data_IF_155741005321
#
_entry.id   IF_155741005321
#
_cell.length_a   1.000
_cell.length_b   1.000
_cell.length_c   1.000
_cell.angle_alpha   90.00
_cell.angle_beta   90.00
_cell.angle_gamma   90.00
#
_symmetry.space_group_name_H-M   'P 1'
#
loop_
_entity.id
_entity.type
_entity.pdbx_description
1 polymer ?
#
# COMPACT_ATOMS: atom_id res chain seq x y z
N UNK A 1 -2.26 7.08 -29.15
CA UNK A 1 -1.51 7.05 -28.23
C UNK A 1 -1.95 8.50 -27.85
N UNK A 2 -2.51 8.80 -27.16
CA UNK A 2 -2.36 10.63 -26.37
C UNK A 2 -1.92 10.26 -24.96
N UNK A 3 -1.33 10.74 -24.48
CA UNK A 3 -0.43 11.05 -23.42
C UNK A 3 -1.56 12.27 -22.88
N UNK A 4 -2.42 11.72 -21.67
CA UNK A 4 -3.46 12.66 -21.60
C UNK A 4 -1.86 13.44 -20.21
N UNK A 5 -1.51 14.45 -20.66
CA UNK A 5 -0.79 15.55 -19.92
C UNK A 5 -2.38 15.91 -18.82
N UNK A 6 -2.20 15.54 -17.32
CA UNK A 6 -3.03 15.81 -16.67
C UNK A 6 -2.39 17.35 -16.44
N UNK A 7 -3.06 18.39 -16.97
CA UNK A 7 -3.36 19.88 -16.44
C UNK A 7 -2.83 19.60 -14.87
N UNK A 8 -1.48 20.31 -14.06
CA UNK A 8 -1.21 20.83 -12.97
C UNK A 8 -2.16 21.34 -12.38
N UNK A 9 -3.32 21.05 -11.31
CA UNK A 9 -4.10 21.76 -10.54
C UNK A 9 -3.81 21.61 -9.40
N UNK A 10 -3.40 23.41 -8.77
CA UNK A 10 -3.27 23.52 -7.64
C UNK A 10 -4.19 24.04 -6.69
N UNK A 11 -4.78 23.20 -5.57
CA UNK A 11 -6.07 24.10 -5.43
C UNK A 11 -5.14 24.59 -3.74
N UNK A 12 -5.13 26.08 -3.80
CA UNK A 12 -4.38 27.28 -2.75
C UNK A 12 -5.85 27.79 -2.60
N UNK A 13 -6.30 28.23 -1.00
CA UNK A 13 -6.37 29.27 -1.12
C UNK A 13 -5.90 30.27 -1.21
N UNK A 14 -6.59 31.89 -1.84
CA UNK A 14 -5.77 33.01 -2.05
C UNK A 14 -6.40 33.73 -0.98
N UNK A 15 -4.97 33.53 -0.14
CA UNK A 15 -4.81 34.27 1.55
C UNK A 15 -5.30 35.40 0.74
N UNK A 16 -6.25 36.18 1.79
CA UNK A 16 -6.67 37.87 1.60
C UNK A 16 -5.46 38.41 2.28
N UNK A 17 -5.19 39.63 1.49
CA UNK A 17 -3.84 40.46 1.09
C UNK A 17 -3.50 40.96 2.97
N UNK A 18 -2.49 41.55 3.29
CA UNK A 18 -2.11 41.75 4.59
C UNK A 18 -2.61 42.80 4.92
N UNK A 19 -3.58 42.73 6.06
CA UNK A 19 -3.89 43.67 6.88
C UNK A 19 -2.80 44.11 7.64
N UNK A 20 -2.70 45.49 7.43
CA UNK A 20 -1.60 46.11 8.44
C UNK A 20 -2.05 46.20 9.76
N UNK A 21 -1.01 45.33 10.60
CA UNK A 21 -1.63 45.64 12.06
C UNK A 21 -0.56 46.40 12.45
N UNK A 22 -0.74 47.24 13.28
CA UNK A 22 0.29 48.05 14.53
C UNK A 22 0.77 47.52 15.65
N UNK A 23 2.36 47.68 15.47
CA UNK A 23 3.46 47.30 16.10
C UNK A 23 3.21 47.50 17.67
N UNK A 24 2.89 46.19 18.05
CA UNK A 24 3.29 45.67 19.52
C UNK A 24 4.52 45.05 19.85
N UNK A 25 4.38 44.91 21.39
CA UNK A 25 6.02 45.15 21.65
C UNK A 25 6.92 42.81 21.01
N UNK A 26 7.73 43.11 20.35
CA UNK A 26 8.39 41.68 19.97
C UNK A 26 8.52 41.15 20.83
N UNK A 27 7.33 40.08 20.52
CA UNK A 27 7.51 38.55 21.05
C UNK A 27 8.04 37.90 19.60
N UNK A 28 9.21 36.52 19.85
CA UNK A 28 9.40 35.87 18.69
C UNK A 28 8.21 35.37 17.98
N UNK A 29 7.68 36.28 16.75
CA UNK A 29 6.91 35.65 15.50
C UNK A 29 7.09 34.20 15.31
N UNK A 30 6.46 33.52 15.51
CA UNK A 30 6.42 32.16 15.56
C UNK A 30 6.20 31.56 14.65
N UNK A 31 7.86 31.77 13.32
CA UNK A 31 7.48 31.53 11.90
C UNK A 31 6.45 30.52 11.55
N UNK A 32 5.64 30.32 10.55
CA UNK A 32 5.10 29.52 9.83
C UNK A 32 5.81 28.50 9.28
N UNK A 33 5.40 27.03 9.61
CA UNK A 33 6.19 26.15 8.69
C UNK A 33 5.47 25.80 7.91
N UNK A 34 6.70 24.92 6.56
CA UNK A 34 5.87 24.47 5.49
C UNK A 34 5.93 23.19 5.96
N UNK A 35 4.56 22.34 5.76
CA UNK A 35 5.03 20.93 5.63
C UNK A 35 4.31 20.34 4.81
N UNK A 36 5.28 19.47 3.98
CA UNK A 36 4.92 18.95 2.71
C UNK A 36 4.41 17.31 2.57
N UNK A 37 3.80 17.05 2.21
CA UNK A 37 3.08 15.61 2.15
C UNK A 37 3.78 14.57 0.77
N UNK A 38 4.22 14.20 0.41
CA UNK A 38 4.12 13.16 -0.79
C UNK A 38 3.46 11.77 -1.15
N UNK A 39 2.48 11.79 -1.78
CA UNK A 39 1.90 10.92 -1.94
C UNK A 39 0.11 11.20 -1.58
N UNK A 40 -0.69 11.02 -2.33
CA UNK A 40 -2.28 11.50 -1.65
C UNK A 40 -2.39 9.64 -1.42
N UNK A 41 -2.41 8.52 -1.63
CA UNK A 41 -2.57 7.34 -1.01
C UNK A 41 -3.24 6.92 0.76
N UNK A 42 -3.18 6.08 0.86
CA UNK A 42 -3.81 5.94 2.34
C UNK A 42 -2.82 6.63 3.36
N UNK A 43 -1.73 6.36 3.34
CA UNK A 43 -0.94 7.05 4.33
C UNK A 43 -0.73 8.61 4.14
N UNK A 44 -0.72 9.14 2.92
CA UNK A 44 -0.43 10.37 2.75
C UNK A 44 -1.95 11.43 3.33
N UNK A 45 -3.13 11.13 3.00
CA UNK A 45 -4.32 11.20 2.94
C UNK A 45 -4.96 11.47 4.79
N UNK A 46 -4.26 10.45 5.27
CA UNK A 46 -4.82 10.30 6.73
C UNK A 46 -3.53 10.51 7.44
N UNK A 47 -2.95 10.74 7.10
CA UNK A 47 -1.11 12.42 7.10
C UNK A 47 -2.00 13.28 7.19
N UNK A 48 -2.16 13.95 6.01
CA UNK A 48 -2.72 15.28 5.98
C UNK A 48 -3.59 15.60 6.89
N UNK A 49 -4.85 14.68 7.23
CA UNK A 49 -5.88 15.25 8.20
C UNK A 49 -4.99 14.64 9.69
N UNK A 50 -5.09 14.19 10.27
CA UNK A 50 -4.27 14.21 11.24
C UNK A 50 -3.16 15.69 11.60
N UNK A 51 -2.53 15.62 10.84
CA UNK A 51 -1.17 17.10 10.40
C UNK A 51 -1.86 18.06 10.52
N UNK A 52 -3.26 18.45 10.27
CA UNK A 52 -4.29 19.26 10.38
C UNK A 52 -4.77 19.82 11.55
N UNK A 53 -4.18 18.24 12.53
CA UNK A 53 -5.29 18.57 13.94
C UNK A 53 -4.01 18.91 15.13
N UNK A 54 -2.50 18.79 14.74
CA UNK A 54 -0.93 18.81 15.32
C UNK A 54 -0.74 20.15 15.39
N UNK A 55 -0.82 20.24 13.84
CA UNK A 55 0.11 21.48 13.47
C UNK A 55 -0.71 22.92 14.46
N UNK A 56 0.61 23.83 13.90
CA UNK A 56 0.14 25.49 14.65
C UNK A 56 -0.94 26.02 14.08
N UNK A 57 -1.58 27.17 14.27
CA UNK A 57 -2.40 28.00 14.13
C UNK A 57 -1.22 28.85 12.62
N UNK A 58 -1.52 28.95 11.55
CA UNK A 58 -0.88 29.17 10.40
C UNK A 58 0.40 28.33 9.77
N UNK A 59 0.57 26.93 10.33
CA UNK A 59 1.29 26.67 9.17
C UNK A 59 0.48 25.87 8.51
N UNK A 60 1.66 25.87 7.16
CA UNK A 60 1.03 25.42 5.84
C UNK A 60 0.59 23.45 5.69
N UNK A 61 0.07 22.84 5.08
CA UNK A 61 0.22 21.74 4.88
C UNK A 61 -0.07 21.68 3.01
N UNK A 62 0.67 21.04 2.43
CA UNK A 62 0.77 20.54 1.17
C UNK A 62 0.94 19.56 0.25
N UNK A 63 -0.58 18.53 0.26
CA UNK A 63 0.20 17.49 -0.32
C UNK A 63 -0.11 17.37 -1.41
N UNK A 64 1.08 16.68 -2.42
CA UNK A 64 1.11 16.20 -3.44
C UNK A 64 1.28 14.90 -3.79
N UNK A 65 0.27 14.85 -4.87
CA UNK A 65 -0.41 13.40 -5.66
C UNK A 65 -0.17 13.32 -7.40
N UNK A 66 -0.17 12.42 -7.58
CA UNK A 66 -0.41 12.22 -8.89
C UNK A 66 -1.68 11.72 -9.49
N UNK A 67 -2.57 13.10 -9.96
CA UNK A 67 -3.78 13.40 -10.30
C UNK A 67 -4.72 13.66 -8.81
N UNK A 68 -6.02 13.37 -9.11
CA UNK A 68 -6.96 14.08 -7.57
C UNK A 68 -8.17 13.35 -7.45
N UNK A 69 -6.98 11.88 -7.29
CA UNK A 69 -8.48 11.03 -6.79
C UNK A 69 -7.91 10.03 -6.02
N UNK A 70 -8.22 9.33 -4.64
CA UNK A 70 -7.76 8.20 -3.89
C UNK A 70 -8.57 7.28 -4.80
N UNK A 71 -8.26 5.73 -4.30
CA UNK A 71 -8.49 4.64 -4.51
C UNK A 71 -8.40 3.84 -3.66
N UNK A 72 -8.99 3.16 -3.64
CA UNK A 72 -9.34 1.73 -2.16
C UNK A 72 -8.76 0.84 -2.71
N UNK A 73 -7.64 0.56 -2.85
CA UNK A 73 -6.51 -0.72 -3.02
C UNK A 73 -7.08 -1.88 -3.04
N UNK A 74 -7.41 -2.38 -1.52
CA UNK A 74 -8.31 -3.29 -1.12
C UNK A 74 -9.59 -3.85 -1.29
N UNK A 75 -9.97 -2.61 -2.56
CA UNK A 75 -11.42 -3.49 -3.42
C UNK A 75 -11.06 -3.80 -4.79
N UNK A 76 -9.69 -3.77 -5.49
CA UNK A 76 -9.24 -3.81 -6.63
C UNK A 76 -9.15 -5.40 -6.90
N UNK A 77 -9.49 -6.75 -5.99
CA UNK A 77 -9.74 -7.56 -6.48
C UNK A 77 -10.79 -7.99 -7.02
N UNK A 78 -11.82 -6.87 -6.28
CA UNK A 78 -13.80 -7.39 -6.86
C UNK A 78 -14.13 -6.51 -7.99
N UNK A 79 -12.64 -4.97 -8.42
CA UNK A 79 -13.36 -4.71 -9.37
C UNK A 79 -12.70 -5.63 -10.74
N UNK A 80 -11.61 -6.33 -10.44
CA UNK A 80 -11.09 -7.25 -11.08
C UNK A 80 -11.90 -8.23 -11.88
N UNK A 81 -12.66 -8.83 -10.92
CA UNK A 81 -14.02 -9.68 -11.38
C UNK A 81 -15.02 -8.71 -11.99
N UNK A 82 -15.68 -7.86 -11.72
CA UNK A 82 -16.72 -7.26 -11.77
C UNK A 82 -17.80 -7.39 -10.58
N UNK A 83 -16.61 -7.43 -9.53
CA UNK A 83 -17.76 -7.18 -8.17
C UNK A 83 -18.14 -5.95 -7.82
N UNK A 84 -17.09 -4.86 -8.57
CA UNK A 84 -17.31 -3.35 -8.12
C UNK A 84 -17.05 -3.19 -9.32
N UNK A 85 -17.65 -1.43 -9.44
CA UNK A 85 -17.36 -0.43 -10.43
C UNK A 85 -16.01 0.37 -9.44
N UNK A 86 -15.34 1.06 -10.37
CA UNK A 86 -14.34 1.61 -10.11
C UNK A 86 -14.51 2.46 -9.73
N UNK A 87 -15.58 3.41 -10.01
CA UNK A 87 -16.00 4.77 -9.13
C UNK A 87 -16.93 4.49 -7.66
N UNK A 88 -16.96 3.04 -7.48
CA UNK A 88 -17.70 2.85 -6.18
C UNK A 88 -16.46 3.09 -5.16
N UNK A 89 -15.30 2.59 -5.37
CA UNK A 89 -14.01 3.02 -4.80
C UNK A 89 -13.06 3.92 -4.83
N UNK A 90 -13.64 5.04 -5.89
CA UNK A 90 -13.14 6.46 -5.45
C UNK A 90 -13.90 7.41 -4.82
N UNK A 91 -12.73 8.54 -4.17
CA UNK A 91 -12.93 9.33 -3.62
C UNK A 91 -12.17 10.61 -3.97
N UNK A 92 -12.59 12.17 -4.57
CA UNK A 92 -12.48 12.71 -4.90
C UNK A 92 -11.84 13.67 -3.63
N UNK A 93 -10.40 13.91 -3.56
CA UNK A 93 -9.73 14.39 -2.78
C UNK A 93 -10.15 15.96 -2.72
N UNK A 94 -10.08 16.55 -3.60
CA UNK A 94 -9.99 17.87 -3.84
C UNK A 94 -10.94 18.95 -2.88
N UNK A 95 -11.91 18.32 -3.30
CA UNK A 95 -13.03 18.92 -2.13
C UNK A 95 -12.88 18.63 -0.84
N UNK A 96 -11.77 17.49 -0.45
CA UNK A 96 -12.13 17.13 0.93
C UNK A 96 -10.75 17.85 1.89
N UNK A 97 -10.08 18.20 1.14
CA UNK A 97 -8.23 18.71 1.22
C UNK A 97 -9.23 20.73 1.47
N UNK A 98 -9.62 20.81 0.33
CA UNK A 98 -10.53 22.45 0.40
C UNK A 98 -11.15 22.62 1.82
N UNK A 99 -11.66 21.89 2.23
CA UNK A 99 -12.95 21.96 3.54
C UNK A 99 -12.08 22.25 4.85
N UNK A 100 -10.36 21.24 4.58
CA UNK A 100 -9.96 21.30 5.60
C UNK A 100 -8.53 22.80 5.78
N UNK A 101 -8.79 23.04 4.74
CA UNK A 101 -7.58 24.21 4.43
C UNK A 101 -6.09 23.44 4.49
N UNK A 102 -6.34 22.39 3.73
CA UNK A 102 -4.77 21.73 3.20
C UNK A 102 -4.71 22.00 1.46
N UNK A 103 -3.50 22.75 1.26
CA UNK A 103 -2.98 22.56 -0.13
C UNK A 103 -2.97 21.44 -0.82
N UNK A 104 -3.38 21.19 -2.02
CA UNK A 104 -3.29 20.22 -2.77
C UNK A 104 -3.01 20.12 -4.09
N UNK A 105 -1.42 19.63 -4.30
CA UNK A 105 -1.00 20.07 -5.70
C UNK A 105 -0.85 18.40 -6.41
N UNK A 106 -1.12 17.91 -7.87
CA UNK A 106 -1.95 16.68 -8.52
C UNK A 106 -0.68 16.51 -9.44
N UNK A 107 -0.15 17.48 -10.11
CA UNK A 107 1.07 16.91 -10.82
C UNK A 107 2.11 16.08 -10.49
N UNK A 108 2.45 15.42 -9.48
CA UNK A 108 2.87 14.50 -8.94
C UNK A 108 4.86 15.40 -8.52
N UNK A 109 5.38 14.22 -7.53
CA UNK A 109 6.85 15.08 -7.73
C UNK A 109 7.80 14.28 -8.49
N UNK A 110 8.82 15.12 -8.94
CA UNK A 110 9.91 14.61 -10.41
C UNK A 110 10.92 14.41 -9.40
N UNK A 111 11.62 14.86 -7.86
CA UNK A 111 12.76 14.93 -7.37
C UNK A 111 12.63 15.31 -5.94
N UNK A 112 12.97 14.99 -5.27
CA UNK A 112 13.25 15.72 -3.62
C UNK A 112 14.67 15.64 -3.73
N UNK A 113 14.69 17.12 -3.17
CA UNK A 113 16.01 17.70 -2.95
C UNK A 113 16.38 17.35 -1.24
N UNK A 114 16.85 16.65 -0.85
CA UNK A 114 16.93 16.98 0.98
C UNK A 114 17.61 17.69 1.44
N UNK A 115 19.36 18.09 0.66
CA UNK A 115 19.79 18.96 1.16
C UNK A 115 19.21 20.32 0.83
N UNK A 116 18.54 20.87 0.17
CA UNK A 116 17.80 22.32 -0.15
C UNK A 116 16.61 21.93 0.43
N UNK A 117 16.42 21.32 1.56
CA UNK A 117 14.79 21.14 1.71
C UNK A 117 13.82 21.69 0.88
N UNK A 118 13.88 20.95 -0.37
CA UNK A 118 12.35 21.07 -1.81
C UNK A 118 12.05 19.92 -2.10
N UNK A 119 10.88 20.06 -3.13
CA UNK A 119 10.84 18.74 -3.67
C UNK A 119 10.27 19.62 -4.94
N UNK A 120 11.05 18.92 -6.20
CA UNK A 120 10.65 19.38 -7.58
C UNK A 120 9.16 18.88 -8.02
N UNK A 121 8.70 19.29 -8.77
CA UNK A 121 7.47 19.20 -9.24
C UNK A 121 7.38 18.49 -10.54
N UNK A 122 6.74 17.77 -11.39
CA UNK A 122 6.49 17.42 -13.05
C UNK A 122 6.55 18.53 -13.72
N UNK A 123 5.19 19.53 -12.80
CA UNK A 123 5.17 20.61 -13.54
C UNK A 123 7.02 21.91 -13.54
N UNK A 124 7.89 20.99 -13.36
CA UNK A 124 9.09 21.89 -13.24
C UNK A 124 9.17 23.17 -12.39
N UNK A 125 8.09 23.11 -11.29
CA UNK A 125 8.18 23.97 -10.39
C UNK A 125 9.26 23.61 -8.80
N UNK A 126 9.03 24.21 -8.18
CA UNK A 126 9.58 23.43 -6.84
C UNK A 126 8.84 23.85 -5.34
N UNK A 127 8.29 23.07 -4.35
CA UNK A 127 8.18 23.10 -3.47
C UNK A 127 9.22 23.34 -1.87
N UNK A 128 9.55 24.21 -1.53
CA UNK A 128 10.35 24.82 -0.02
C UNK A 128 9.83 24.06 0.78
N UNK A 129 9.90 23.05 1.85
CA UNK A 129 9.65 22.88 3.30
C UNK A 129 10.83 22.58 4.42
N UNK A 130 9.80 23.34 5.64
CA UNK A 130 10.72 22.84 7.24
C UNK A 130 10.28 21.39 7.41
N UNK A 131 9.35 20.68 7.04
CA UNK A 131 9.03 19.25 7.07
C UNK A 131 8.62 18.67 6.04
N UNK A 132 9.58 17.58 5.67
CA UNK A 132 8.96 16.61 4.69
C UNK A 132 8.22 15.00 4.92
N UNK A 133 6.92 14.56 4.73
CA UNK A 133 6.55 13.47 4.93
C UNK A 133 6.51 12.83 3.37
N UNK A 134 7.24 11.38 2.99
CA UNK A 134 7.36 10.84 1.90
C UNK A 134 6.19 9.55 2.53
N UNK A 135 5.08 9.79 1.81
CA UNK A 135 3.61 8.45 1.97
C UNK A 135 3.96 7.86 0.20
N UNK A 136 4.48 8.03 -0.49
CA UNK A 136 4.00 7.68 -1.80
C UNK A 136 4.49 6.31 -2.38
N UNK A 137 4.30 5.46 -1.24
CA UNK A 137 3.56 4.29 -1.40
C UNK A 137 5.24 3.71 -2.26
N UNK A 138 5.04 2.31 -3.33
CA UNK A 138 5.97 1.38 -4.02
C UNK A 138 5.90 2.26 -5.45
N UNK A 139 6.78 2.04 -6.49
CA UNK A 139 6.86 1.38 -7.70
C UNK A 139 6.80 0.29 -8.12
N UNK A 140 5.53 -0.28 -9.23
CA UNK A 140 6.04 -1.66 -9.40
C UNK A 140 6.97 -2.44 -10.31
N UNK A 141 7.96 -2.87 -10.03
CA UNK A 141 8.99 -3.45 -10.69
C UNK A 141 8.48 -4.59 -11.72
N UNK A 142 7.49 -4.59 -12.25
CA UNK A 142 7.39 -5.50 -13.70
C UNK A 142 8.43 -5.59 -14.62
N UNK A 143 8.90 -4.44 -14.98
CA UNK A 143 10.32 -4.70 -15.99
C UNK A 143 11.53 -5.39 -15.00
N UNK A 144 11.46 -6.28 -14.06
CA UNK A 144 12.88 -6.89 -13.93
C UNK A 144 12.23 -8.22 -13.97
N UNK A 145 11.21 -8.50 -14.74
CA UNK A 145 11.33 -10.25 -15.37
C UNK A 145 10.44 -9.94 -16.40
N UNK A 146 10.84 -10.26 -17.74
CA UNK A 146 10.69 -10.39 -19.19
C UNK A 146 9.29 -11.40 -19.38
N UNK A 147 8.46 -10.15 -19.89
CA UNK A 147 6.66 -10.65 -19.77
C UNK A 147 5.78 -10.13 -19.32
N UNK A 148 6.49 -9.83 -18.12
CA UNK A 148 5.38 -10.12 -16.41
C UNK A 148 4.58 -8.08 -16.77
N UNK A 149 3.07 -7.89 -15.99
CA UNK A 149 2.73 -6.93 -16.43
C UNK A 149 1.53 -6.76 -17.03
N UNK A 150 0.78 -5.91 -16.42
CA UNK A 150 -0.44 -5.50 -17.37
C UNK A 150 -0.46 -4.57 -18.77
N UNK A 151 0.87 -4.51 -19.17
CA UNK A 151 1.22 -4.12 -20.61
C UNK A 151 1.92 -5.13 -21.12
N UNK A 152 2.20 -6.25 -20.56
CA UNK A 152 2.80 -7.83 -20.93
C UNK A 152 1.97 -8.58 -21.37
N UNK A 153 2.19 -9.83 -20.81
CA UNK A 153 1.33 -11.22 -20.74
C UNK A 153 0.78 -11.29 -19.40
N UNK A 154 0.87 -10.60 -17.82
CA UNK A 154 0.02 -10.79 -17.12
C UNK A 154 -0.61 -9.47 -16.57
N UNK A 155 -1.87 -10.12 -15.63
CA UNK A 155 -2.95 -8.90 -15.23
C UNK A 155 -2.05 -8.28 -14.27
N UNK A 156 -2.76 -7.44 -13.33
CA UNK A 156 -2.34 -6.72 -12.15
C UNK A 156 -3.49 -6.51 -11.55
N UNK A 157 -3.76 -6.52 -9.67
CA UNK A 157 -4.66 -5.74 -8.94
C UNK A 157 -4.01 -5.03 -8.49
N UNK A 158 -2.52 -4.55 -8.45
CA UNK A 158 -1.72 -3.11 -7.54
C UNK A 158 -2.20 -1.91 -7.78
N UNK A 159 -2.78 -1.42 -8.61
CA UNK A 159 -3.24 -0.44 -8.93
C UNK A 159 -5.04 -0.09 -9.64
N UNK A 160 -5.85 0.66 -9.10
CA UNK A 160 -7.39 0.17 -10.16
C UNK A 160 -7.48 0.03 -11.49
N UNK A 161 -6.68 1.24 -12.21
CA UNK A 161 -6.27 1.19 -13.72
C UNK A 161 -6.01 -0.41 -13.87
N UNK A 162 -4.81 -0.93 -13.78
CA UNK A 162 -4.68 -2.51 -13.18
C UNK A 162 -5.79 -3.60 -13.46
N UNK A 163 -6.54 -3.17 -12.36
CA UNK A 163 -7.85 -3.84 -11.97
C UNK A 163 -8.96 -3.66 -13.19
N UNK A 164 -9.29 -2.91 -13.67
CA UNK A 164 -10.28 -2.10 -14.54
C UNK A 164 -9.50 -3.26 -16.00
N UNK A 165 -8.38 -3.47 -16.69
CA UNK A 165 -7.64 -4.35 -17.56
C UNK A 165 -8.07 -5.21 -17.29
N UNK A 166 -7.53 -5.90 -16.05
CA UNK A 166 -7.69 -7.44 -15.65
C UNK A 166 -9.32 -7.89 -15.52
N UNK A 167 -10.59 -6.85 -15.51
CA UNK A 167 -11.82 -6.56 -15.50
C UNK A 167 -12.21 -7.77 -16.89
N UNK A 168 -11.50 -6.34 -18.16
CA UNK A 168 -11.54 -7.06 -19.59
C UNK A 168 -11.26 -7.88 -19.43
N UNK A 169 -9.92 -8.22 -19.39
CA UNK A 169 -9.33 -9.39 -20.04
C UNK A 169 -10.03 -10.84 -19.31
N UNK A 170 -10.64 -10.58 -18.04
CA UNK A 170 -11.44 -11.80 -17.00
C UNK A 170 -13.01 -11.75 -17.82
N UNK A 171 -13.43 -11.16 -18.83
CA UNK A 171 -14.35 -11.06 -19.13
C UNK A 171 -14.55 -11.88 -20.77
N UNK A 172 -12.90 -11.84 -21.19
CA UNK A 172 -12.87 -12.14 -22.61
C UNK A 172 -12.73 -13.85 -21.95
N UNK A 173 -11.50 -14.18 -21.06
CA UNK A 173 -11.36 -14.93 -20.52
C UNK A 173 -12.51 -16.15 -20.24
N UNK A 174 -13.64 -15.64 -19.50
CA UNK A 174 -14.60 -16.01 -19.32
C UNK A 174 -15.64 -17.14 -20.40
N UNK A 175 -15.50 -16.48 -21.35
CA UNK A 175 -15.91 -16.56 -22.84
C UNK A 175 -15.33 -17.76 -23.22
N UNK A 176 -13.71 -17.71 -22.80
CA UNK A 176 -13.12 -18.85 -23.70
C UNK A 176 -12.29 -18.91 -22.73
N UNK A 177 -12.74 -20.10 -21.53
CA UNK A 177 -11.92 -20.67 -20.27
C UNK A 177 -10.69 -21.21 -20.57
N UNK A 178 -9.51 -21.23 -19.74
CA UNK A 178 -8.54 -22.14 -19.98
C UNK A 178 -7.64 -22.20 -18.56
N UNK A 179 -6.39 -22.50 -18.43
CA UNK A 179 -5.73 -22.63 -17.21
C UNK A 179 -5.48 -21.15 -16.65
N UNK A 180 -5.19 -20.79 -15.47
CA UNK A 180 -4.96 -19.81 -14.67
C UNK A 180 -3.59 -20.39 -13.94
N UNK A 181 -2.74 -19.27 -13.92
CA UNK A 181 -1.59 -19.13 -12.83
C UNK A 181 -1.59 -17.36 -11.93
N UNK A 182 -2.04 -17.83 -11.09
CA UNK A 182 -1.91 -16.71 -10.17
C UNK A 182 -0.99 -16.35 -8.98
N UNK A 183 -0.27 -15.77 -8.78
CA UNK A 183 0.71 -15.31 -7.24
C UNK A 183 1.74 -14.34 -7.05
N UNK A 184 2.70 -14.50 -6.74
CA UNK A 184 3.48 -12.92 -6.72
C UNK A 184 5.08 -13.71 -7.34
N UNK A 185 5.52 -12.58 -7.29
CA UNK A 185 7.23 -13.08 -7.89
C UNK A 185 8.30 -12.66 -7.36
N UNK A 186 9.40 -13.16 -6.90
CA UNK A 186 10.39 -12.90 -5.57
C UNK A 186 10.26 -11.92 -5.67
N UNK A 187 10.97 -11.09 -4.20
CA UNK A 187 10.66 -9.91 -4.09
C UNK A 187 9.73 -8.91 -3.81
N UNK A 188 8.11 -9.40 -3.80
CA UNK A 188 7.21 -8.91 -3.56
C UNK A 188 7.01 -9.16 -2.16
N UNK A 189 6.45 -8.28 -1.77
CA UNK A 189 6.43 -7.39 -0.44
C UNK A 189 4.91 -7.68 0.37
N UNK A 190 3.82 -8.30 -0.39
CA UNK A 190 2.55 -8.75 0.40
C UNK A 190 1.48 -9.26 -0.90
N UNK A 191 1.84 -10.20 0.06
CA UNK A 191 1.06 -11.63 -0.75
C UNK A 191 -0.07 -12.25 -0.07
N UNK A 192 -1.05 -11.45 0.83
CA UNK A 192 -2.54 -11.65 0.87
C UNK A 192 -2.80 -11.36 -0.11
N UNK A 193 -2.42 -10.21 -0.88
CA UNK A 193 -4.03 -10.04 -2.19
C UNK A 193 -3.54 -11.56 -3.40
N UNK A 194 -2.27 -11.61 -3.33
CA UNK A 194 -2.06 -12.94 -4.13
C UNK A 194 -3.11 -14.03 -3.80
N UNK A 195 -3.49 -14.46 -2.89
CA UNK A 195 -3.71 -15.75 -1.80
C UNK A 195 -5.25 -15.51 -2.34
N UNK A 196 -5.66 -14.44 -1.48
CA UNK A 196 -7.32 -13.37 -2.14
C UNK A 196 -7.44 -13.20 -2.88
N UNK A 197 -6.82 -12.85 -4.17
CA UNK A 197 -7.23 -12.86 -5.56
C UNK A 197 -7.51 -14.34 -6.49
N UNK A 198 -6.64 -15.31 -6.04
CA UNK A 198 -6.82 -16.72 -6.39
C UNK A 198 -8.42 -17.31 -5.34
N UNK A 199 -8.57 -16.75 -4.70
CA UNK A 199 -9.56 -17.72 -3.79
C UNK A 199 -11.42 -16.38 -4.82
N UNK A 200 -11.09 -15.42 -4.83
CA UNK A 200 -11.90 -14.67 -5.39
C UNK A 200 -12.15 -15.36 -7.15
N UNK A 201 -11.48 -15.17 -7.56
CA UNK A 201 -11.36 -16.22 -8.94
C UNK A 201 -11.79 -17.41 -9.03
N UNK A 202 -11.53 -18.36 -8.25
CA UNK A 202 -12.27 -19.22 -8.05
C UNK A 202 -13.70 -19.08 -7.26
N UNK A 203 -13.94 -18.40 -6.54
CA UNK A 203 -15.70 -18.38 -6.46
C UNK A 203 -16.09 -17.50 -7.54
N UNK A 204 -15.78 -16.75 -8.22
CA UNK A 204 -16.18 -16.10 -9.51
C UNK A 204 -16.18 -17.32 -10.88
N UNK A 205 -15.51 -17.76 -10.92
CA UNK A 205 -15.40 -19.23 -11.61
C UNK A 205 -16.82 -20.17 -11.26
N UNK A 206 -17.00 -20.31 -10.02
CA UNK A 206 -18.26 -21.05 -9.62
C UNK A 206 -19.43 -20.10 -9.65
N UNK A 207 -19.67 -19.41 -9.68
CA UNK A 207 -21.19 -18.14 -9.49
C UNK A 207 -21.00 -18.12 -11.34
N UNK A 208 -20.24 -18.14 -12.32
CA UNK A 208 -20.05 -18.60 -13.67
C UNK A 208 -20.59 -19.85 -14.17
N UNK A 209 -20.38 -21.01 -13.04
CA UNK A 209 -20.74 -22.44 -13.42
C UNK A 209 -19.37 -23.11 -14.47
N UNK A 210 -18.15 -22.26 -14.67
CA UNK A 210 -16.93 -22.41 -15.52
C UNK A 210 -16.19 -22.86 -14.97
N UNK A 211 -15.80 -23.33 -13.17
CA UNK A 211 -14.62 -23.04 -12.48
C UNK A 211 -14.20 -24.86 -12.76
N UNK A 212 -15.34 -26.10 -13.19
CA UNK A 212 -14.50 -27.57 -13.48
C UNK A 212 -13.75 -27.39 -14.61
N UNK A 213 -13.68 -26.36 -15.64
CA UNK A 213 -12.92 -26.41 -17.04
C UNK A 213 -11.42 -25.71 -17.01
N UNK A 214 -11.40 -24.74 -15.46
CA UNK A 214 -9.85 -24.25 -15.20
C UNK A 214 -9.39 -24.75 -14.09
N UNK A 215 -8.00 -25.64 -14.98
CA UNK A 215 -7.06 -25.50 -13.77
C UNK A 215 -6.30 -24.38 -12.95
N UNK A 216 -6.31 -24.25 -11.99
CA UNK A 216 -5.79 -22.94 -11.56
C UNK A 216 -4.43 -23.67 -10.37
N UNK A 217 -2.61 -22.76 -10.84
CA UNK A 217 -1.88 -22.88 -10.15
C UNK A 217 -1.39 -21.85 -9.24
N UNK A 218 -1.35 -22.10 -8.14
CA UNK A 218 -0.86 -20.43 -7.45
C UNK A 218 1.01 -21.01 -7.53
N UNK A 219 1.76 -19.86 -7.70
CA UNK A 219 3.51 -19.78 -7.91
C UNK A 219 3.24 -18.63 -6.53
N UNK A 220 4.56 -18.74 -5.58
CA UNK A 220 5.02 -17.67 -4.21
C UNK A 220 6.27 -18.22 -4.46
N UNK A 221 7.48 -17.09 -4.12
CA UNK A 221 8.41 -17.14 -3.50
C UNK A 221 8.67 -17.54 -2.32
N UNK A 222 7.60 -17.77 -1.71
CA UNK A 222 7.16 -17.72 -0.11
C UNK A 222 8.09 -19.58 -0.10
N UNK A 223 8.62 -19.67 1.01
CA UNK A 223 8.92 -20.81 1.55
C UNK A 223 8.36 -22.19 1.97
N UNK A 224 7.29 -21.55 2.11
CA UNK A 224 5.88 -22.21 2.34
C UNK A 224 4.56 -21.75 2.53
N UNK A 225 3.57 -21.76 1.93
CA UNK A 225 1.94 -21.52 1.89
C UNK A 225 1.92 -20.36 3.08
N UNK A 226 0.85 -19.28 3.13
CA UNK A 226 0.77 -18.47 4.37
C UNK A 226 2.29 -18.22 5.41
N UNK A 227 3.23 -18.00 4.51
CA UNK A 227 4.75 -17.54 5.88
C UNK A 227 4.06 -15.65 5.24
N UNK A 228 3.52 -15.35 4.10
CA UNK A 228 2.95 -13.57 3.89
C UNK A 228 4.20 -13.05 3.93
N UNK A 229 5.13 -12.98 3.98
CA UNK A 229 6.61 -11.97 4.54
C UNK A 229 6.56 -12.39 5.75
N UNK A 230 6.06 -13.23 6.86
CA UNK A 230 5.87 -12.55 7.96
C UNK A 230 6.08 -13.83 8.87
N UNK A 231 7.20 -14.52 8.23
CA UNK A 231 6.85 -16.11 9.30
C UNK A 231 5.41 -16.84 9.36
N UNK A 232 4.77 -16.21 8.81
CA UNK A 232 3.02 -16.76 9.16
C UNK A 232 2.19 -16.09 10.03
N UNK A 233 1.47 -16.28 10.33
CA UNK A 233 0.91 -15.86 11.77
C UNK A 233 -0.45 -16.18 11.95
N UNK A 234 -0.46 -17.15 13.07
CA UNK A 234 -1.53 -17.84 13.72
C UNK A 234 -1.21 -19.45 12.89
N UNK A 235 -2.61 -19.27 12.39
CA UNK A 235 -2.43 -21.14 11.54
C UNK A 235 -2.72 -20.78 9.78
N UNK A 236 -2.24 -19.67 9.84
CA UNK A 236 -2.29 -19.23 8.38
C UNK A 236 -1.42 -20.20 7.50
N UNK A 237 -0.72 -20.88 7.63
CA UNK A 237 -0.03 -22.20 7.01
C UNK A 237 -1.20 -23.43 6.86
N UNK A 238 -1.23 -24.15 7.69
CA UNK A 238 -2.75 -24.51 7.69
C UNK A 238 -3.91 -24.66 7.22
N UNK A 239 -4.10 -23.39 7.09
CA UNK A 239 -5.41 -22.91 6.54
C UNK A 239 -5.62 -22.36 5.17
N UNK A 240 -4.29 -21.42 4.64
CA UNK A 240 -3.99 -21.16 3.20
C UNK A 240 -4.18 -22.79 3.12
N UNK A 241 -2.87 -23.68 3.29
CA UNK A 241 -3.43 -25.00 2.53
C UNK A 241 -4.34 -26.03 2.38
N UNK A 242 -5.10 -25.89 3.18
CA UNK A 242 -6.60 -26.27 3.47
C UNK A 242 -7.82 -25.63 2.22
N UNK A 243 -7.51 -24.41 1.83
CA UNK A 243 -8.39 -23.62 1.43
C UNK A 243 -7.92 -23.88 -0.11
N UNK A 244 -6.56 -23.86 -0.53
CA UNK A 244 -6.00 -24.70 -1.84
C UNK A 244 -6.16 -25.67 -2.43
N UNK A 245 -6.13 -26.84 -1.35
CA UNK A 245 -6.58 -27.87 -1.41
C UNK A 245 -8.29 -28.36 -1.74
N UNK A 246 -9.04 -27.89 -0.78
CA UNK A 246 -10.54 -27.47 -0.85
C UNK A 246 -11.18 -26.72 -2.06
N UNK A 247 -10.43 -25.82 -2.45
CA UNK A 247 -10.68 -25.29 -4.05
C UNK A 247 -10.32 -25.96 -5.21
N UNK A 248 -9.26 -27.14 -5.31
CA UNK A 248 -8.99 -27.94 -6.15
C UNK A 248 -7.54 -26.63 -6.94
N UNK A 249 -6.88 -26.21 -6.15
CA UNK A 249 -5.87 -25.23 -6.52
C UNK A 249 -4.29 -25.85 -6.30
N UNK A 250 -3.48 -25.99 -7.36
CA UNK A 250 -2.09 -26.60 -7.12
C UNK A 250 -1.34 -25.30 -6.63
N UNK A 251 -0.11 -25.50 -5.89
CA UNK A 251 0.46 -24.34 -5.34
C UNK A 251 2.22 -24.96 -5.53
N UNK A 252 3.13 -23.75 -6.13
CA UNK A 252 4.27 -23.93 -5.85
C UNK A 252 4.96 -23.14 -5.29
N UNK A 253 5.71 -23.42 -4.09
CA UNK A 253 6.61 -22.60 -3.05
C UNK A 253 7.87 -22.47 -4.00
N UNK A 254 8.81 -21.52 -2.78
CA UNK A 254 10.08 -20.69 -3.22
C UNK A 254 10.31 -21.14 -5.11
N UNK A 255 9.10 -20.32 -5.71
CA UNK A 255 8.88 -20.47 -7.09
C UNK A 255 9.97 -19.29 -7.35
N UNK A 256 10.66 -19.37 -8.38
CA UNK A 256 10.91 -18.13 -9.07
C UNK A 256 10.81 -17.65 -10.28
N UNK A 257 9.82 -16.45 -10.73
CA UNK A 257 9.74 -16.36 -11.93
C UNK A 257 10.95 -16.39 -13.07
N UNK A 258 11.20 -17.15 -13.91
CA UNK A 258 12.29 -16.67 -14.50
C UNK A 258 12.09 -16.15 -16.11
N UNK A 259 10.60 -16.16 -16.47
CA UNK A 259 10.02 -15.27 -17.31
C UNK A 259 9.23 -15.47 -17.57
N UNK A 260 7.64 -14.75 -18.45
CA UNK A 260 6.26 -14.84 -18.98
C UNK A 260 6.30 -15.17 -20.17
N UNK A 261 6.01 -15.71 -20.69
CA UNK A 261 5.74 -15.82 -22.15
C UNK A 261 3.81 -15.69 -22.86
N UNK A 262 3.77 -15.58 -23.46
CA UNK A 262 2.56 -15.24 -23.93
C UNK A 262 1.44 -16.07 -23.67
N UNK A 263 1.45 -17.51 -23.19
CA UNK A 263 0.77 -18.50 -23.05
C UNK A 263 1.18 -19.20 -21.43
N UNK A 264 2.33 -18.93 -21.36
CA UNK A 264 3.09 -19.63 -20.14
C UNK A 264 3.90 -18.78 -19.07
N UNK A 265 4.07 -19.43 -17.89
CA UNK A 265 4.85 -18.46 -17.08
C UNK A 265 6.04 -19.87 -16.83
N UNK A 266 6.85 -18.90 -17.11
CA UNK A 266 8.55 -20.21 -16.84
C UNK A 266 9.11 -20.11 -15.43
N UNK A 267 8.81 -21.07 -14.52
CA UNK A 267 9.25 -21.20 -13.36
C UNK A 267 10.37 -21.88 -12.98
N UNK A 268 11.38 -21.65 -12.04
CA UNK A 268 12.17 -22.24 -11.32
C UNK A 268 11.94 -22.56 -9.62
N UNK A 269 11.30 -23.83 -9.58
CA UNK A 269 11.50 -23.99 -8.19
C UNK A 269 12.77 -24.15 -7.55
N UNK A 270 13.04 -23.42 -6.51
CA UNK A 270 14.73 -23.44 -5.52
C UNK A 270 14.39 -24.64 -4.75
N UNK A 271 15.96 -25.07 -4.57
CA UNK A 271 16.12 -25.79 -2.75
C UNK A 271 16.33 -24.45 -1.85
N UNK A 272 16.83 -24.57 -0.53
CA UNK A 272 17.01 -23.67 0.33
C UNK A 272 18.03 -23.54 0.60
N UNK A 273 18.99 -23.71 -0.54
CA UNK A 273 19.99 -23.23 -0.73
C UNK A 273 19.90 -22.49 -2.18
N UNK A 274 18.84 -21.91 -2.57
CA UNK A 274 18.29 -21.03 -3.98
C UNK A 274 18.82 -21.95 -5.20
N UNK A 275 19.81 -23.12 -5.30
CA UNK A 275 19.68 -24.54 -5.97
C UNK A 275 18.47 -24.41 -7.37
N UNK A 276 18.53 -24.88 -8.33
CA UNK A 276 17.10 -25.24 -9.07
C UNK A 276 17.01 -26.50 -8.91
N UNK A 277 15.93 -26.96 -8.62
CA UNK A 277 15.48 -27.78 -8.40
C UNK A 277 14.28 -28.63 -9.04
N UNK A 278 13.57 -27.77 -9.71
CA UNK A 278 12.72 -28.19 -11.01
C UNK A 278 12.59 -27.14 -11.91
N UNK A 279 12.49 -27.28 -12.60
CA UNK A 279 11.90 -26.33 -13.95
C UNK A 279 10.52 -26.43 -14.83
N UNK A 280 9.16 -25.39 -14.18
CA UNK A 280 7.84 -25.77 -14.58
C UNK A 280 7.56 -24.48 -15.82
N UNK A 281 6.92 -25.49 -16.49
CA UNK A 281 5.93 -24.76 -17.95
C UNK A 281 4.87 -24.61 -17.35
N UNK A 282 4.31 -23.13 -16.76
CA UNK A 282 3.11 -23.49 -16.45
C UNK A 282 1.99 -22.41 -17.72
N UNK A 283 1.29 -23.10 -18.31
CA UNK A 283 0.14 -23.08 -19.28
C UNK A 283 -1.02 -21.79 -18.74
N UNK A 284 -1.35 -20.87 -19.20
CA UNK A 284 -2.05 -20.09 -18.72
C UNK A 284 -3.23 -19.48 -20.14
N UNK A 285 -4.55 -19.24 -19.59
CA UNK A 285 -5.04 -18.32 -20.83
C UNK A 285 -5.62 -16.86 -19.89
N UNK A 286 -5.40 -16.96 -18.58
CA UNK A 286 -5.44 -15.76 -17.73
C UNK A 286 -4.46 -15.76 -16.40
N UNK A 287 -3.42 -14.85 -16.09
CA UNK A 287 -2.63 -14.36 -14.92
C UNK A 287 -2.66 -13.48 -13.97
N UNK A 288 -2.28 -13.46 -13.02
CA UNK A 288 -1.92 -12.39 -12.46
C UNK A 288 -0.83 -12.53 -11.16
N UNK A 289 0.12 -11.84 -11.46
CA UNK A 289 0.88 -11.93 -10.77
C UNK A 289 1.59 -10.79 -9.89
N UNK A 290 1.69 -10.80 -8.95
CA UNK A 290 2.25 -9.31 -8.10
C UNK A 290 3.86 -9.13 -7.99
N UNK A 291 4.34 -8.34 -8.71
CA UNK A 291 5.40 -8.06 -8.70
C UNK A 291 6.04 -7.69 -7.56
N UNK A 292 7.40 -7.42 -8.10
CA UNK A 292 8.75 -6.77 -6.55
C UNK A 292 7.85 -5.61 -6.28
N UNK A 293 8.40 -4.88 -5.10
CA UNK A 293 8.05 -3.37 -5.16
C UNK A 293 9.85 -2.84 -4.76
N UNK A 294 9.94 -1.45 -5.46
CA UNK A 294 10.90 -0.75 -4.93
C UNK A 294 10.66 0.85 -4.58
N UNK A 295 11.23 1.70 -4.20
CA UNK A 295 11.03 3.10 -4.46
C UNK A 295 10.61 3.61 -5.57
N UNK A 296 9.99 4.91 -5.71
CA UNK A 296 9.44 5.51 -6.89
C UNK A 296 10.74 6.14 -7.24
N UNK A 297 10.97 7.06 -8.56
CA UNK A 297 11.78 7.60 -9.26
C UNK A 297 12.28 9.03 -8.37
N UNK A 298 11.03 9.52 -8.05
CA UNK A 298 11.25 10.58 -7.23
C UNK A 298 12.82 10.65 -6.34
N UNK A 299 12.01 9.75 -5.10
CA UNK A 299 13.37 9.12 -3.89
C UNK A 299 14.01 8.45 -4.40
N UNK A 300 14.28 7.56 -5.39
CA UNK A 300 15.36 6.74 -5.93
C UNK A 300 16.75 6.86 -5.60
N UNK A 301 17.80 6.10 -5.36
CA UNK A 301 18.92 6.68 -5.54
C UNK A 301 19.29 7.98 -4.71
N UNK A 302 18.97 8.29 -3.77
CA UNK A 302 19.17 9.68 -3.00
C UNK A 302 20.18 8.65 -1.85
N UNK A 303 21.17 9.74 -1.82
CA UNK A 303 22.40 8.80 -0.77
C UNK A 303 21.56 8.95 1.09
N UNK A 304 22.01 9.17 1.61
CA UNK A 304 21.53 9.05 3.17
C UNK A 304 19.83 8.77 3.26
N UNK A 305 18.71 8.94 2.12
CA UNK A 305 17.38 8.93 1.99
C UNK A 305 17.09 7.29 1.92
N UNK A 306 18.20 6.63 0.86
CA UNK A 306 16.93 5.96 0.64
C UNK A 306 18.00 4.11 0.51
N UNK A 307 17.46 3.01 0.76
CA UNK A 307 18.08 2.21 0.38
C UNK A 307 18.60 1.52 -1.06
N UNK A 308 19.25 0.54 -1.39
CA UNK A 308 19.81 0.17 -2.92
C UNK A 308 18.47 0.12 -3.53
N UNK A 309 17.48 -0.58 -3.02
CA UNK A 309 16.18 -0.44 -3.63
C UNK A 309 14.89 0.62 -3.74
N UNK A 310 15.69 1.62 -3.18
CA UNK A 310 14.97 3.01 -3.28
C UNK A 310 13.91 3.38 -2.44
N UNK A 311 13.50 2.56 -0.90
CA UNK A 311 13.24 2.56 0.06
C UNK A 311 13.67 3.51 0.91
N UNK A 312 12.76 4.03 1.67
CA UNK A 312 12.89 5.59 2.77
C UNK A 312 13.60 4.29 3.77
N UNK A 313 14.70 5.26 4.71
CA UNK A 313 15.67 4.65 5.64
C UNK A 313 14.91 5.50 6.69
N UNK A 314 14.59 5.28 7.76
CA UNK A 314 13.33 5.52 8.85
C UNK A 314 13.93 5.20 10.36
N UNK A 315 14.24 5.75 11.10
CA UNK A 315 14.48 5.07 12.45
C UNK A 315 13.13 4.62 12.78
N UNK A 316 13.12 4.62 14.41
CA UNK A 316 11.78 4.09 15.04
C UNK A 316 10.81 4.87 15.41
N UNK A 317 11.03 6.28 15.36
CA UNK A 317 10.07 7.80 14.65
C UNK A 317 9.47 8.22 13.73
N UNK A 318 9.91 7.02 12.65
CA UNK A 318 10.03 7.52 11.05
C UNK A 318 10.11 8.79 10.90
N UNK A 319 11.37 9.01 11.14
CA UNK A 319 12.08 9.94 10.71
C UNK A 319 13.51 9.34 10.21
N UNK A 320 13.75 10.36 8.98
CA UNK A 320 14.96 9.40 8.14
C UNK A 320 16.47 9.57 9.11
N UNK A 321 17.41 9.26 9.27
CA UNK A 321 18.48 9.45 10.41
C UNK A 321 19.94 10.92 9.67
N UNK A 322 19.72 10.71 7.93
CA UNK A 322 20.32 11.80 7.83
C UNK A 322 19.66 13.38 7.81
N UNK A 323 18.50 12.68 7.20
CA UNK A 323 17.75 13.79 6.95
C UNK A 323 16.56 14.63 8.16
N UNK A 324 16.73 14.70 9.34
CA UNK A 324 16.00 14.98 10.46
C UNK A 324 14.84 15.98 10.28
N UNK A 325 14.36 16.46 9.14
CA UNK A 325 13.13 17.22 9.45
C UNK A 325 12.19 16.77 7.82
N UNK A 326 12.96 14.95 7.66
CA UNK A 326 12.26 14.18 6.62
C UNK A 326 11.62 12.90 7.60
N UNK A 327 10.64 12.82 6.83
CA UNK A 327 10.09 11.73 7.63
C UNK A 327 9.08 10.82 6.80
N UNK A 328 9.01 9.19 6.69
CA UNK A 328 8.13 8.36 5.91
C UNK A 328 7.91 7.73 6.47
N UNK A 329 6.03 7.05 5.50
CA UNK A 329 5.57 6.23 6.29
C UNK A 329 4.73 5.11 4.87
N UNK A 330 4.16 4.12 5.20
CA UNK A 330 3.70 3.29 4.61
C UNK A 330 4.47 2.68 4.18
N UNK A 331 4.13 1.83 2.51
CA UNK A 331 5.01 1.13 1.61
C UNK A 331 6.11 1.32 1.43
N UNK A 332 6.54 2.86 1.24
CA UNK A 332 7.81 3.28 0.79
C UNK A 332 8.73 3.24 2.12
N UNK A 333 8.40 3.06 3.17
CA UNK A 333 9.65 2.33 4.51
C UNK A 333 10.46 1.16 4.29
N UNK A 334 11.61 1.35 4.24
CA UNK A 334 12.71 0.33 4.40
C UNK A 334 12.41 -0.39 6.01
N UNK A 335 12.14 -1.90 5.53
CA UNK A 335 11.84 -2.91 6.23
C UNK A 335 12.62 -3.76 6.48
N UNK A 336 13.29 -4.25 6.90
CA UNK A 336 14.21 -5.46 6.84
C UNK A 336 13.15 -7.10 6.79
N UNK A 337 13.61 -7.88 6.02
CA UNK A 337 12.62 -9.17 5.68
C UNK A 337 12.84 -9.94 7.11
N UNK A 338 11.77 -10.80 7.47
CA UNK A 338 11.90 -11.92 8.85
C UNK A 338 12.07 -12.65 8.41
N UNK A 339 13.50 -12.97 8.70
CA UNK A 339 14.38 -14.39 8.71
C UNK A 339 15.20 -14.09 6.94
N UNK A 340 15.48 -15.60 7.03
CA UNK A 340 16.05 -15.62 5.54
C UNK A 340 14.99 -16.67 4.72
N UNK A 341 15.07 -15.88 3.51
CA UNK A 341 14.32 -17.18 2.37
C UNK A 341 14.89 -17.33 1.41
N UNK A 342 15.07 -18.82 0.81
CA UNK A 342 15.47 -18.98 -0.52
C UNK A 342 15.84 -18.06 -1.37
N UNK A 343 14.60 -17.61 -1.64
CA UNK A 343 14.03 -16.41 -2.43
C UNK A 343 13.93 -15.10 -2.08
N UNK A 344 14.31 -14.03 -2.10
CA UNK A 344 13.92 -12.61 -1.42
C UNK A 344 12.31 -12.70 -1.68
N UNK A 345 11.78 -12.54 -0.15
CA UNK A 345 9.98 -12.14 0.28
C UNK A 345 10.47 -10.87 1.24
N UNK A 346 10.01 -10.13 1.24
CA UNK A 346 9.18 -8.61 1.67
C UNK A 346 8.84 -8.62 2.86
N UNK A 347 8.40 -7.63 3.68
CA UNK A 347 7.23 -7.66 4.77
C UNK A 347 6.46 -6.70 4.23
N UNK A 348 5.20 -7.15 4.04
CA UNK A 348 4.04 -6.69 4.06
C UNK A 348 4.02 -5.13 5.02
N UNK A 349 3.21 -3.92 4.34
CA UNK A 349 3.00 -2.52 5.23
C UNK A 349 1.62 -2.77 5.14
N UNK A 350 0.96 -3.27 6.51
CA UNK A 350 -0.90 -3.44 6.07
C UNK A 350 -1.42 -2.01 6.63
N UNK A 351 -2.39 -1.91 6.32
CA UNK A 351 -3.11 -0.84 6.30
C UNK A 351 -3.46 -0.24 7.72
N UNK A 352 -3.55 -1.01 9.11
CA UNK A 352 -2.87 -0.67 10.37
C UNK A 352 -1.82 -0.43 10.81
N UNK A 353 -0.85 -1.11 9.79
CA UNK A 353 0.52 -0.53 10.68
C UNK A 353 1.00 0.89 10.18
N UNK A 354 0.12 1.40 9.02
CA UNK A 354 0.64 2.21 8.23
C UNK A 354 -0.41 3.45 9.10
N UNK A 355 -1.28 3.62 9.44
CA UNK A 355 -2.25 4.28 10.06
C UNK A 355 -1.88 4.62 11.23
N UNK A 356 -0.83 3.66 12.06
CA UNK A 356 0.25 3.49 13.57
C UNK A 356 1.27 4.78 12.52
N UNK A 357 1.73 4.11 11.75
CA UNK A 357 3.06 5.22 11.27
C UNK A 357 2.50 6.27 11.34
N UNK A 358 1.28 6.67 10.68
CA UNK A 358 0.75 8.04 10.54
C UNK A 358 0.29 9.16 11.75
N UNK A 359 0.42 8.12 12.33
CA UNK A 359 -0.37 8.90 14.48
C UNK A 359 0.56 8.80 14.79
N UNK A 360 2.11 8.52 14.82
CA UNK A 360 3.37 8.38 15.47
C UNK A 360 4.29 9.63 14.62
N UNK A 361 3.90 10.02 13.34
CA UNK A 361 4.68 11.34 12.92
C UNK A 361 4.04 12.20 12.70
N UNK A 362 2.57 12.32 12.98
CA UNK A 362 1.63 13.49 13.30
C UNK A 362 2.27 14.24 14.59
N UNK A 363 2.02 13.40 15.44
CA UNK A 363 2.36 13.68 16.81
C UNK A 363 3.56 14.19 16.78
N UNK A 364 4.98 13.55 16.62
CA UNK A 364 6.11 13.56 16.41
C UNK A 364 6.41 15.00 15.76
N UNK A 365 5.64 15.71 14.68
CA UNK A 365 5.70 16.73 13.97
C UNK A 365 5.07 17.78 14.39
N UNK A 366 4.12 17.45 14.84
CA UNK A 366 3.59 18.27 15.94
C UNK A 366 4.06 18.67 17.20
N UNK A 367 4.81 17.82 17.91
CA UNK A 367 5.86 18.30 19.03
C UNK A 367 7.00 18.95 18.39
N UNK A 368 7.46 18.80 17.32
CA UNK A 368 8.54 19.42 16.83
C UNK A 368 8.22 20.85 16.43
N UNK A 369 7.36 21.13 15.89
CA UNK A 369 6.78 22.34 15.69
C UNK A 369 6.73 22.87 16.66
N UNK A 370 6.50 22.68 18.16
CA UNK A 370 6.18 23.36 19.45
C UNK A 370 7.72 23.66 20.05
N UNK A 371 8.93 22.99 19.61
CA UNK A 371 9.88 23.06 20.36
C UNK A 371 10.49 21.58 21.31
N UNK A 372 9.70 21.03 20.98
CA UNK A 372 9.24 19.80 21.76
C UNK A 372 9.96 18.05 21.22
N UNK A 373 10.76 17.28 21.95
CA UNK A 373 10.82 16.45 21.27
C UNK A 373 9.89 15.12 20.10
N UNK A 374 10.62 14.78 19.80
CA UNK A 374 10.24 13.60 18.70
C UNK A 374 10.53 12.06 19.54
N UNK A 375 8.96 11.81 20.56
CA UNK A 375 9.47 10.00 21.10
C UNK A 375 8.59 9.61 20.68
N UNK A 376 7.30 9.61 20.09
CA UNK A 376 6.23 8.65 19.77
C UNK A 376 6.76 7.75 18.42
N UNK A 377 6.64 6.36 18.88
CA UNK A 377 6.93 5.39 18.55
C UNK A 377 5.62 4.53 17.81
N UNK A 378 5.33 4.25 16.37
CA UNK A 378 4.48 3.18 16.37
C UNK A 378 4.46 1.46 16.45
N UNK A 379 3.44 1.52 16.75
CA UNK A 379 3.32 0.05 17.40
C UNK A 379 3.47 -1.17 16.08
N UNK A 380 3.42 -0.97 15.06
CA UNK A 380 3.47 -1.50 13.93
C UNK A 380 2.47 -2.61 14.30
N UNK A 381 1.22 -2.90 14.59
CA UNK A 381 0.40 -3.92 14.77
C UNK A 381 -0.39 -4.11 13.39
N UNK A 382 -0.73 -5.43 13.23
CA UNK A 382 -1.39 -5.51 11.77
C UNK A 382 -2.86 -6.06 12.18
N UNK A 383 -3.53 -5.91 11.39
CA UNK A 383 -5.27 -6.26 11.28
C UNK A 383 -5.68 -6.39 9.94
N UNK A 384 -5.87 -7.70 9.59
CA UNK A 384 -6.27 -7.82 7.93
C UNK A 384 -7.55 -9.01 8.14
N UNK A 385 -7.87 -8.16 6.87
CA UNK A 385 -9.04 -9.16 6.35
C UNK A 385 -8.77 -9.71 4.47
N UNK A 386 -8.68 -10.78 4.52
CA UNK A 386 -8.71 -11.62 3.15
C UNK A 386 -10.06 -12.44 2.59
N UNK A 387 -10.46 -11.60 1.80
CA UNK A 387 -12.13 -12.29 1.56
C UNK A 387 -11.87 -12.86 0.15
N UNK A 388 -12.90 -14.56 0.54
CA UNK A 388 -11.87 -14.91 -0.92
C UNK A 388 -13.65 -14.92 -1.85
N UNK A 389 -14.45 -14.03 -0.92
CA UNK A 389 -15.90 -14.28 -2.01
C UNK A 389 -17.39 -14.77 -1.69
N UNK A 390 -16.72 -16.05 -0.84
CA UNK A 390 -17.68 -16.79 0.07
C UNK A 390 -17.08 -16.74 1.30
N UNK A 391 -15.87 -16.61 1.59
CA UNK A 391 -15.51 -16.54 2.72
C UNK A 391 -14.77 -15.57 3.22
N UNK A 392 -13.31 -16.18 3.62
CA UNK A 392 -12.21 -15.56 4.12
C UNK A 392 -11.42 -15.82 5.72
N UNK A 393 -10.14 -14.91 5.56
CA UNK A 393 -9.44 -15.03 6.53
C UNK A 393 -9.19 -13.78 7.40
N UNK A 394 -9.25 -13.81 8.30
CA UNK A 394 -8.94 -12.32 9.70
C UNK A 394 -7.68 -13.21 10.31
N UNK A 395 -6.95 -12.29 10.53
CA UNK A 395 -5.52 -12.33 11.16
C UNK A 395 -5.33 -10.64 12.12
N UNK A 396 -5.17 -11.24 13.63
CA UNK A 396 -3.95 -9.91 14.26
C UNK A 396 -2.71 -10.32 14.47
N UNK A 397 -1.55 -10.06 14.53
CA UNK A 397 -0.21 -9.98 14.63
C UNK A 397 0.00 -8.61 15.70
N UNK A 398 0.51 -8.78 17.03
CA UNK A 398 0.88 -7.73 17.72
C UNK A 398 2.24 -8.17 18.46
N UNK A 399 3.40 -7.32 17.87
CA UNK A 399 3.54 -6.42 16.71
C UNK A 399 3.20 -7.45 15.12
N UNK A 400 2.88 -6.69 14.09
CA UNK A 400 3.38 -7.93 12.75
C UNK A 400 4.59 -8.23 12.60
N UNK A 401 5.32 -8.01 12.96
CA UNK A 401 6.79 -8.30 12.69
C UNK A 401 7.66 -9.34 14.19
N UNK A 402 7.82 -10.27 13.80
CA UNK A 402 7.94 -11.48 15.46
C UNK A 402 9.44 -10.67 16.00
N UNK A 403 9.41 -10.84 17.50
CA UNK A 403 8.43 -11.84 17.84
C UNK A 403 7.08 -11.19 18.37
N UNK A 404 5.58 -11.90 18.84
CA UNK A 404 4.39 -11.78 18.77
C UNK A 404 3.97 -11.63 19.99
N UNK A 405 3.08 -10.56 20.39
CA UNK A 405 2.48 -10.81 22.18
C UNK A 405 0.96 -11.67 21.76
N UNK A 406 0.42 -11.17 20.50
CA UNK A 406 -1.11 -11.61 19.72
C UNK A 406 -0.70 -12.02 18.43
N UNK A 407 -0.86 -13.35 17.71
CA UNK A 407 -1.06 -14.38 16.76
C UNK A 407 -1.64 -14.62 16.91
N UNK A 408 -3.07 -14.35 16.24
CA UNK A 408 -4.39 -14.89 15.99
C UNK A 408 -5.13 -15.14 14.61
N UNK A 409 -5.57 -16.12 14.43
CA UNK A 409 -5.64 -15.66 13.05
C UNK A 409 -7.37 -16.78 12.94
N UNK A 410 -8.30 -16.40 12.41
CA UNK A 410 -9.47 -17.15 11.94
C UNK A 410 -9.95 -17.22 10.64
N UNK A 411 -11.56 -17.95 10.26
CA UNK A 411 -11.63 -18.02 8.92
C UNK A 411 -12.91 -18.08 8.99
N UNK A 412 -14.36 -18.05 7.73
CA UNK A 412 -15.08 -17.74 7.94
C UNK A 412 -16.03 -16.97 6.81
N UNK A 413 -17.52 -17.01 7.00
CA UNK A 413 -18.39 -16.54 5.96
C UNK A 413 -18.35 -14.62 6.47
N UNK A 414 -18.15 -14.61 7.73
CA UNK A 414 -18.40 -13.35 8.08
C UNK A 414 -17.07 -12.46 7.92
N UNK A 415 -15.99 -12.91 7.55
CA UNK A 415 -14.61 -12.12 7.13
C UNK A 415 -15.16 -11.57 5.86
N UNK A 416 -15.97 -12.28 4.54
CA UNK A 416 -16.49 -11.69 3.94
C UNK A 416 -17.39 -10.08 3.94
N UNK A 417 -18.40 -10.25 4.93
CA UNK A 417 -19.28 -9.37 5.38
C UNK A 417 -18.36 -8.15 6.26
N UNK A 418 -17.45 -8.95 6.64
CA UNK A 418 -16.48 -7.66 7.63
C UNK A 418 -15.51 -6.89 6.64
N UNK A 419 -15.33 -7.41 5.60
CA UNK A 419 -14.21 -6.99 4.21
C UNK A 419 -15.56 -5.74 3.62
N UNK A 420 -16.45 -5.88 3.33
CA UNK A 420 -17.31 -5.26 2.44
C UNK A 420 -18.20 -4.07 3.43
N UNK A 421 -18.08 -4.00 5.12
CA UNK A 421 -18.35 -2.87 5.65
C UNK A 421 -17.10 -2.49 6.08
N UNK A 422 -16.04 -2.64 6.11
CA UNK A 422 -14.54 -2.26 6.07
C UNK A 422 -14.47 -1.39 4.88
N UNK A 423 -14.80 -1.85 3.79
CA UNK A 423 -14.91 -0.83 3.03
C UNK A 423 -15.86 0.25 2.82
N UNK A 424 -16.93 0.00 2.99
CA UNK A 424 -17.68 1.51 2.60
C UNK A 424 -17.34 2.32 4.13
N UNK A 425 -16.70 1.64 5.20
CA UNK A 425 -16.39 2.62 6.41
C UNK A 425 -15.29 3.67 5.99
N UNK A 426 -14.18 2.82 5.55
CA UNK A 426 -13.15 3.20 5.39
C UNK A 426 -13.75 4.36 4.23
N UNK A 427 -14.20 4.12 3.14
CA UNK A 427 -14.19 4.94 1.99
C UNK A 427 -15.21 6.32 2.65
N UNK A 428 -15.76 6.05 3.96
CA UNK A 428 -16.66 7.12 4.76
C UNK A 428 -15.91 7.85 5.22
N UNK A 429 -14.78 7.13 5.97
CA UNK A 429 -13.75 8.36 7.11
C UNK A 429 -12.88 9.22 5.94
N UNK A 430 -12.29 8.68 4.82
CA UNK A 430 -11.92 9.53 3.84
C UNK A 430 -12.59 10.91 3.04
N UNK A 431 -13.70 10.27 2.87
CA UNK A 431 -14.99 11.29 2.53
C UNK A 431 -15.49 12.48 3.35
N UNK A 432 -15.30 12.05 4.83
CA UNK A 432 -15.35 13.25 6.09
C UNK A 432 -14.42 13.73 6.30
N UNK A 433 -13.16 13.34 6.08
CA UNK A 433 -11.61 13.86 6.31
C UNK A 433 -11.31 14.09 7.74
N UNK A 434 -12.29 13.15 8.25
CA UNK A 434 -11.27 12.33 9.93
C UNK A 434 -10.53 11.08 9.60
N UNK A 435 -9.39 11.43 9.97
CA UNK A 435 -8.15 10.04 10.29
C UNK A 435 -8.90 8.88 11.28
N UNK A 436 -9.42 9.33 12.31
CA UNK A 436 -9.89 8.53 13.59
C UNK A 436 -10.88 8.98 14.05
N UNK A 437 -12.61 8.48 13.50
CA UNK A 437 -13.62 7.98 14.23
C UNK A 437 -13.44 7.75 15.79
N UNK A 438 -13.99 8.78 16.53
CA UNK A 438 -14.19 8.01 17.73
C UNK A 438 -14.21 6.79 18.29
N UNK A 439 -15.59 5.94 17.59
CA UNK A 439 -15.88 5.08 17.77
C UNK A 439 -14.95 3.93 17.19
N UNK A 440 -13.84 4.16 16.26
CA UNK A 440 -12.86 3.80 15.81
C UNK A 440 -11.98 3.08 16.99
N UNK A 441 -11.78 4.58 17.50
CA UNK A 441 -10.50 4.72 18.70
C UNK A 441 -11.06 3.60 19.74
N UNK A 442 -12.58 4.01 19.79
CA UNK A 442 -13.10 3.33 21.43
C UNK A 442 -12.53 1.54 21.28
N UNK A 443 -13.35 1.18 20.27
CA UNK A 443 -13.52 -0.10 19.58
C UNK A 443 -11.93 -0.62 19.37
N UNK A 444 -11.04 -0.26 19.00
CA UNK A 444 -9.52 -0.49 19.20
C UNK A 444 -9.08 -0.58 20.44
N UNK A 445 -9.20 0.28 21.20
CA UNK A 445 -9.25 0.42 22.98
C UNK A 445 -9.97 -0.44 23.56
N UNK A 446 -11.17 -1.11 23.59
CA UNK A 446 -11.58 -2.23 24.13
C UNK A 446 -10.76 -3.63 23.45
N UNK A 447 -10.67 -3.96 21.78
CA UNK A 447 -9.83 -4.66 21.92
C UNK A 447 -8.10 -5.03 22.07
N UNK A 448 -8.15 -3.84 22.58
CA UNK A 448 -6.42 -4.17 23.55
C UNK A 448 -5.36 -3.72 21.89
N UNK A 449 -5.64 -3.18 21.10
CA UNK A 449 -5.11 -2.77 19.57
C UNK A 449 -4.60 -1.48 19.54
N UNK A 450 -3.27 -1.27 20.21
CA UNK A 450 -2.88 0.49 20.15
C UNK A 450 -2.21 1.05 18.68
N UNK A 451 -2.24 2.00 18.58
CA UNK A 451 -1.56 2.62 17.24
C UNK A 451 0.20 2.80 17.39
N UNK A 452 -0.12 3.48 19.21
CA UNK A 452 1.60 4.20 19.66
C UNK A 452 2.08 2.82 20.78
N UNK A 453 3.41 2.57 20.60
CA UNK A 453 4.11 1.96 21.68
C UNK A 453 3.87 2.98 23.11
N UNK A 454 3.83 2.22 24.20
CA UNK A 454 3.30 2.59 25.90
C UNK A 454 5.06 3.00 26.14
#
# INVERSE_FOLDING_TARGET
MAEKHSECVRWIKSGRGPQAHAEGPQGQEDEMANIVILGAGLGGTLMAYELKEKAREGDKITVVGQGDTYHFVPSNPWVAVDWRKRAQIEVDLAPVFARKDIAFVTCGAKRVVPHENRVELEDGTSLPYDYLVIATGPDLAFDEIEGLGPEAHTQSICHVDHATKAQVAFAAFAANPGPIVVGAAQGASCFGPAYEFAFILDTALRRLKIRDRVPMTFVTPEPYIGHLGLDGVGDTKSLLESELRNRHIKWITNAKIAKVEADKVLVDEVNDDASVKARHELPFSYSMILPAFRGVPAVRGIEGLTNPRGFILADKMQRNPAFPNVFSIGVCVAIPPVGKTPLPVGVPKTGFMIESMVTATALNIGALLRGEAATHEPTWNAVCLADFGDGGVAFIAQPQIPPRNVNWSAHGRWVHYAKIAFEKFFLMKLRSGVSEPFYEKFIMEVLGIRKLKS
#
